data_IF_028209801855
#
_entry.id   IF_028209801855
#
_cell.length_a   1.000
_cell.length_b   1.000
_cell.length_c   1.000
_cell.angle_alpha   90.00
_cell.angle_beta   90.00
_cell.angle_gamma   90.00
#
_symmetry.space_group_name_H-M   'P 1'
#
loop_
_entity.id
_entity.type
_entity.pdbx_description
1 polymer ?
#
# COMPACT_ATOMS: atom_id res chain seq x y z
N UNK A 1 40.82 82.96 -16.07
CA UNK A 1 41.52 82.58 -15.25
C UNK A 1 41.63 81.77 -14.06
N UNK A 2 41.72 80.32 -14.53
CA UNK A 2 41.55 79.70 -13.50
C UNK A 2 43.72 78.68 -12.97
N UNK A 3 43.76 79.46 -12.19
CA UNK A 3 44.82 78.76 -11.80
C UNK A 3 44.99 77.87 -10.41
N UNK A 4 45.04 77.00 -10.51
CA UNK A 4 46.64 75.91 -9.34
C UNK A 4 45.22 75.41 -8.11
N UNK A 5 44.86 74.33 -8.19
CA UNK A 5 44.67 73.57 -6.60
C UNK A 5 45.06 71.72 -6.84
N UNK A 6 45.93 71.20 -6.64
CA UNK A 6 46.59 69.95 -7.23
C UNK A 6 47.73 69.76 -6.91
N UNK A 7 48.23 69.62 -6.16
CA UNK A 7 49.37 68.96 -5.80
C UNK A 7 49.91 68.09 -4.70
N UNK A 8 48.76 67.58 -3.83
CA UNK A 8 48.73 66.82 -2.59
C UNK A 8 48.63 65.44 -2.77
N UNK A 9 47.82 64.71 -3.75
CA UNK A 9 47.93 63.31 -3.70
C UNK A 9 49.65 62.91 -3.60
N UNK A 10 50.58 63.02 -3.93
CA UNK A 10 51.44 62.07 -4.46
C UNK A 10 52.16 62.53 -2.81
N UNK A 11 52.49 63.27 -2.48
CA UNK A 11 53.24 63.70 -1.13
C UNK A 11 52.75 62.79 0.08
N UNK A 12 51.69 62.40 -0.12
CA UNK A 12 50.80 61.81 1.32
C UNK A 12 50.99 59.74 1.29
N UNK A 13 51.35 59.58 -0.21
CA UNK A 13 51.59 58.27 -0.50
C UNK A 13 53.07 58.35 -0.71
N UNK A 14 53.91 58.55 -0.97
CA UNK A 14 55.36 58.93 -0.08
C UNK A 14 55.51 58.73 1.25
N UNK A 15 54.86 59.93 1.76
CA UNK A 15 55.05 59.91 3.12
C UNK A 15 54.48 58.11 4.19
N UNK A 16 53.61 57.75 3.78
CA UNK A 16 52.74 56.51 3.45
C UNK A 16 53.26 55.61 3.54
N UNK A 17 54.53 55.64 2.29
CA UNK A 17 55.54 54.31 2.28
C UNK A 17 56.89 54.57 2.90
N UNK A 18 57.35 55.46 3.28
CA UNK A 18 58.36 55.98 3.88
C UNK A 18 57.86 55.64 5.27
N UNK A 19 56.82 55.57 6.13
CA UNK A 19 56.28 55.51 7.28
C UNK A 19 56.08 53.77 7.56
N UNK A 20 55.72 52.99 6.22
CA UNK A 20 55.61 51.87 5.82
C UNK A 20 57.26 51.12 6.18
N UNK A 21 58.00 51.32 5.11
CA UNK A 21 58.79 51.04 5.71
C UNK A 21 60.45 51.28 6.65
N UNK A 22 60.05 52.24 7.31
CA UNK A 22 60.82 52.81 8.86
C UNK A 22 60.46 51.63 9.64
N UNK A 23 58.61 51.52 9.85
CA UNK A 23 58.31 50.61 10.56
C UNK A 23 58.58 48.70 10.27
N UNK A 24 58.93 48.63 8.56
CA UNK A 24 59.22 47.42 8.40
C UNK A 24 60.52 47.00 8.86
N UNK A 25 61.52 48.45 8.66
CA UNK A 25 62.97 48.00 9.73
C UNK A 25 63.00 47.85 10.90
N UNK A 26 62.37 48.12 11.41
CA UNK A 26 62.06 48.14 13.31
C UNK A 26 61.46 46.58 13.20
N UNK A 27 60.51 46.07 12.86
CA UNK A 27 60.06 44.87 13.00
C UNK A 27 60.28 43.73 12.50
N UNK A 28 61.49 44.25 11.51
CA UNK A 28 62.42 43.47 10.55
C UNK A 28 61.16 42.32 9.94
N UNK A 29 60.25 43.17 9.40
CA UNK A 29 59.20 42.37 8.61
C UNK A 29 59.61 42.85 7.06
N UNK A 30 60.48 41.43 6.61
CA UNK A 30 60.42 41.54 5.11
C UNK A 30 59.26 41.43 4.15
N UNK A 31 59.53 42.43 3.34
CA UNK A 31 58.17 42.74 2.43
C UNK A 31 57.70 41.59 1.43
N UNK A 32 58.36 40.61 2.15
CA UNK A 32 57.98 38.78 1.22
C UNK A 32 57.04 38.77 2.33
N UNK A 33 57.22 38.34 3.66
CA UNK A 33 56.31 38.15 4.67
C UNK A 33 54.78 38.45 4.55
N UNK A 34 54.45 39.63 3.74
CA UNK A 34 53.13 40.52 3.81
C UNK A 34 52.16 39.84 2.84
N UNK A 35 52.68 38.51 2.07
CA UNK A 35 52.17 38.80 0.81
C UNK A 35 51.80 36.42 1.06
N UNK A 36 51.55 36.48 2.09
CA UNK A 36 51.48 35.18 2.44
C UNK A 36 50.00 35.11 2.82
N UNK A 37 49.53 34.52 1.99
CA UNK A 37 48.31 34.45 1.82
C UNK A 37 47.42 33.49 0.74
N UNK A 38 48.02 32.81 0.11
CA UNK A 38 47.83 31.23 -0.65
C UNK A 38 49.19 30.82 -1.27
N UNK A 39 48.80 28.79 -0.65
CA UNK A 39 49.74 28.23 -0.68
C UNK A 39 50.39 27.58 -2.10
N UNK A 40 51.52 26.93 -2.35
CA UNK A 40 51.97 25.78 -3.46
C UNK A 40 53.17 26.37 -3.79
N UNK A 41 53.92 25.40 -4.33
CA UNK A 41 55.63 25.75 -3.31
C UNK A 41 56.73 26.25 -4.30
N UNK A 42 57.79 26.56 -3.97
CA UNK A 42 58.71 27.02 -4.90
C UNK A 42 59.81 26.06 -4.74
N UNK A 43 59.54 25.09 -6.45
CA UNK A 43 60.50 24.52 -6.69
C UNK A 43 61.33 25.19 -8.16
N UNK A 44 62.82 25.83 -8.37
CA UNK A 44 63.21 26.17 -9.38
C UNK A 44 62.82 27.65 -9.53
N UNK A 45 63.81 28.38 -8.71
CA UNK A 45 64.09 30.16 -9.42
C UNK A 45 65.69 30.08 -8.96
N UNK A 46 66.01 29.74 -10.30
CA UNK A 46 67.46 29.61 -10.66
C UNK A 46 68.06 31.34 -10.49
N UNK A 47 69.14 31.34 -9.84
CA UNK A 47 70.04 32.72 -9.84
C UNK A 47 70.38 32.72 -11.50
N UNK A 48 69.72 34.05 -11.71
CA UNK A 48 70.44 34.88 -12.83
C UNK A 48 71.83 35.96 -12.45
N UNK A 49 72.53 35.61 -13.16
CA UNK A 49 74.04 36.62 -12.71
C UNK A 49 74.00 37.95 -13.34
N UNK A 50 73.26 38.73 -13.16
CA UNK A 50 73.30 40.00 -13.66
C UNK A 50 72.73 41.39 -12.75
N UNK A 51 73.65 41.39 -11.71
CA UNK A 51 73.15 42.30 -10.63
C UNK A 51 75.01 42.67 -10.34
N UNK A 52 75.55 43.98 -10.97
CA UNK A 52 76.17 44.60 -10.62
C UNK A 52 76.80 44.35 -9.37
N UNK A 53 78.15 43.93 -8.70
CA UNK A 53 78.32 44.23 -7.58
C UNK A 53 78.18 45.32 -7.10
N UNK A 54 77.18 45.67 -6.20
CA UNK A 54 76.72 46.90 -5.69
C UNK A 54 78.38 47.39 -5.11
N UNK A 55 78.35 48.42 -5.04
CA UNK A 55 79.62 49.26 -4.71
C UNK A 55 79.41 49.14 -3.21
N UNK A 56 80.73 48.67 -2.40
CA UNK A 56 80.68 48.82 -1.18
C UNK A 56 79.91 50.41 -0.62
N UNK A 57 79.90 51.69 -1.34
CA UNK A 57 79.59 52.37 -0.87
C UNK A 57 78.12 52.82 -0.79
N UNK A 58 77.26 51.74 -1.77
CA UNK A 58 75.43 51.83 -1.56
C UNK A 58 75.02 50.79 -0.62
N UNK A 59 75.77 50.47 -0.34
CA UNK A 59 75.31 48.80 0.88
C UNK A 59 75.20 49.50 2.21
N UNK A 60 75.27 50.52 2.85
CA UNK A 60 74.76 50.96 4.26
C UNK A 60 73.54 50.04 5.10
N UNK A 61 72.66 50.14 4.47
CA UNK A 61 71.47 49.17 5.21
C UNK A 61 71.87 48.25 5.15
N UNK A 62 73.00 47.25 4.64
CA UNK A 62 72.94 45.91 4.66
C UNK A 62 73.06 45.06 6.11
N UNK A 63 73.05 44.03 6.62
CA UNK A 63 73.16 43.73 7.43
C UNK A 63 74.63 42.63 7.40
N UNK A 64 75.32 43.30 6.53
CA UNK A 64 77.17 42.74 6.46
C UNK A 64 77.63 43.82 6.37
N UNK A 65 77.38 45.32 6.81
CA UNK A 65 77.87 46.47 6.65
C UNK A 65 79.08 46.72 7.60
N UNK A 66 80.61 46.82 7.28
CA UNK A 66 81.67 47.02 7.35
C UNK A 66 82.09 48.61 7.32
N UNK A 67 82.40 49.38 8.24
CA UNK A 67 82.28 50.44 8.35
C UNK A 67 83.60 50.73 8.25
N UNK A 68 84.70 50.12 8.35
CA UNK A 68 86.03 50.31 7.73
C UNK A 68 86.36 50.29 6.36
N UNK A 69 85.99 48.94 5.98
CA UNK A 69 86.28 48.57 4.44
C UNK A 69 85.35 50.08 3.85
N UNK A 70 84.18 50.28 4.23
CA UNK A 70 83.22 51.45 3.65
C UNK A 70 83.98 52.99 3.87
N UNK A 71 84.97 52.76 5.03
CA UNK A 71 85.54 54.41 5.30
C UNK A 71 86.69 54.25 4.41
N UNK A 72 87.37 53.21 4.02
CA UNK A 72 88.64 53.62 3.18
C UNK A 72 88.14 53.54 2.28
N UNK A 73 87.39 52.79 1.04
CA UNK A 73 86.98 52.98 0.02
C UNK A 73 86.61 54.25 0.24
N UNK A 74 86.01 55.14 0.85
CA UNK A 74 84.99 56.71 0.49
C UNK A 74 86.03 57.40 0.47
N UNK A 75 87.26 57.45 1.34
CA UNK A 75 88.60 58.36 2.07
C UNK A 75 89.42 58.21 0.11
N UNK A 76 89.42 56.61 -0.30
CA UNK A 76 90.39 57.02 -1.22
C UNK A 76 89.37 57.24 -2.86
N UNK A 77 88.33 57.38 -2.71
CA UNK A 77 87.67 57.66 -3.53
C UNK A 77 87.20 58.77 -4.02
N UNK A 78 86.91 59.86 -3.07
CA UNK A 78 86.60 61.53 -2.80
C UNK A 78 87.36 62.04 -2.56
N UNK A 79 87.34 63.65 -2.90
CA UNK A 79 88.17 64.27 -2.31
C UNK A 79 87.65 65.24 -0.62
N UNK A 80 88.40 66.09 -0.22
CA UNK A 80 88.34 66.57 0.61
C UNK A 80 86.50 67.35 0.76
N UNK A 81 86.50 68.09 -0.04
CA UNK A 81 85.08 68.70 -0.46
C UNK A 81 84.05 67.52 -0.20
N UNK A 82 84.00 66.50 -1.69
CA UNK A 82 83.34 65.73 -1.23
C UNK A 82 82.77 64.74 -0.09
N UNK A 83 84.28 64.52 0.41
CA UNK A 83 83.89 64.21 2.27
C UNK A 83 83.38 64.31 2.91
N UNK A 84 83.03 66.46 3.13
CA UNK A 84 82.51 66.59 3.96
C UNK A 84 81.10 67.12 3.49
N UNK A 85 80.96 67.03 2.24
CA UNK A 85 79.40 66.83 1.67
C UNK A 85 78.62 65.79 2.57
N UNK A 86 79.84 64.97 2.16
CA UNK A 86 79.12 63.68 2.93
C UNK A 86 78.86 63.35 4.45
N UNK A 87 79.62 63.74 4.91
CA UNK A 87 79.11 64.06 6.38
C UNK A 87 78.10 64.87 6.89
N UNK A 88 77.90 66.08 6.21
CA UNK A 88 76.81 67.12 5.87
C UNK A 88 75.71 66.19 5.94
N UNK A 89 75.57 65.48 4.68
CA UNK A 89 74.53 65.08 4.09
C UNK A 89 74.02 63.42 4.99
N UNK A 90 75.08 62.89 5.94
CA UNK A 90 74.47 61.72 6.91
C UNK A 90 74.39 62.59 8.20
N UNK A 91 74.51 63.80 8.62
CA UNK A 91 74.22 64.40 9.42
C UNK A 91 72.28 64.98 9.58
N UNK A 92 72.56 65.35 8.25
CA UNK A 92 70.89 66.06 7.90
C UNK A 92 70.26 64.62 8.24
N UNK A 93 70.59 63.60 7.45
CA UNK A 93 69.88 62.21 7.53
C UNK A 93 69.61 61.36 8.74
N UNK A 94 70.25 61.16 9.41
CA UNK A 94 70.38 61.33 11.17
C UNK A 94 69.07 62.22 11.98
N UNK A 95 68.87 62.88 11.43
CA UNK A 95 68.28 64.07 12.58
C UNK A 95 66.53 63.75 11.84
N UNK A 96 66.65 63.54 10.16
CA UNK A 96 65.68 63.36 9.83
C UNK A 96 65.06 62.47 9.92
N UNK A 97 65.84 60.84 10.27
CA UNK A 97 65.27 59.40 11.04
C UNK A 97 64.66 59.64 12.07
N UNK A 98 65.40 60.42 12.97
CA UNK A 98 65.11 60.54 14.20
C UNK A 98 63.65 61.45 14.46
N UNK A 99 63.25 62.89 13.23
CA UNK A 99 62.39 63.48 13.32
C UNK A 99 60.62 62.70 12.48
N UNK A 100 61.47 60.99 11.86
CA UNK A 100 60.44 60.70 11.58
C UNK A 100 60.19 59.29 12.57
N UNK A 101 60.98 58.64 12.83
CA UNK A 101 60.84 57.97 14.37
C UNK A 101 60.03 58.67 15.19
N UNK A 102 59.70 60.10 15.76
CA UNK A 102 59.10 60.43 16.79
C UNK A 102 57.66 60.54 15.60
N UNK A 103 57.84 61.04 14.74
CA UNK A 103 56.43 61.22 13.93
C UNK A 103 55.53 59.91 13.87
N UNK A 104 56.81 58.70 13.69
CA UNK A 104 55.66 57.72 13.40
C UNK A 104 54.93 56.93 14.47
N UNK A 105 55.50 56.90 16.28
CA UNK A 105 55.32 56.86 17.13
C UNK A 105 53.87 57.45 17.55
N UNK A 106 53.76 59.33 17.07
CA UNK A 106 52.84 60.22 17.27
C UNK A 106 51.91 60.25 16.18
N UNK A 107 52.16 59.63 15.18
CA UNK A 107 51.13 59.28 14.19
C UNK A 107 49.76 57.80 14.49
N UNK A 108 50.85 56.83 15.34
CA UNK A 108 50.33 55.41 15.28
C UNK A 108 50.37 54.97 16.66
N UNK A 109 50.43 56.14 17.95
CA UNK A 109 49.97 55.61 19.39
C UNK A 109 48.63 54.92 19.29
N UNK A 110 47.80 55.75 18.81
CA UNK A 110 46.58 55.60 19.49
C UNK A 110 46.19 54.03 18.75
N UNK A 111 46.61 53.99 17.36
CA UNK A 111 46.40 52.10 17.00
C UNK A 111 47.13 51.61 17.97
N UNK A 112 48.41 51.84 18.39
CA UNK A 112 49.16 50.64 18.94
C UNK A 112 48.36 50.60 20.82
N UNK A 113 47.72 51.65 21.13
CA UNK A 113 46.88 51.64 22.51
C UNK A 113 45.65 50.52 21.68
N UNK A 114 44.83 50.98 20.57
CA UNK A 114 43.60 50.35 20.28
C UNK A 114 44.05 48.90 20.30
N UNK A 115 44.80 48.39 19.38
CA UNK A 115 45.12 47.39 19.21
C UNK A 115 45.71 46.17 20.81
N UNK A 116 46.20 47.42 20.93
CA UNK A 116 46.75 46.40 22.90
C UNK A 116 44.88 46.66 23.45
N UNK A 117 44.36 47.00 23.48
CA UNK A 117 42.91 47.13 24.08
C UNK A 117 42.05 45.93 23.21
N UNK A 118 41.99 45.81 22.20
CA UNK A 118 41.95 45.03 21.67
C UNK A 118 42.06 43.75 22.04
N UNK A 119 43.11 43.63 22.04
CA UNK A 119 43.72 42.13 22.75
C UNK A 119 43.15 41.76 23.94
N UNK A 120 43.53 42.62 24.95
CA UNK A 120 43.12 42.46 26.46
C UNK A 120 41.22 42.14 26.19
N UNK A 121 40.43 42.82 25.46
CA UNK A 121 39.27 42.56 25.62
C UNK A 121 39.09 41.20 24.78
N UNK A 122 39.56 40.74 24.15
CA UNK A 122 39.85 39.48 23.50
C UNK A 122 40.25 38.60 24.84
N UNK A 123 41.05 38.77 25.31
CA UNK A 123 41.68 37.79 26.55
C UNK A 123 40.79 37.45 27.29
N UNK A 124 39.56 38.72 28.02
CA UNK A 124 38.87 38.53 29.07
C UNK A 124 37.75 37.91 28.25
N UNK A 125 36.98 38.20 27.40
CA UNK A 125 36.03 36.86 26.59
C UNK A 125 36.64 35.72 26.23
N UNK A 126 37.88 35.35 25.84
CA UNK A 126 37.95 33.91 25.58
C UNK A 126 37.94 33.50 26.86
N UNK A 127 38.53 34.04 27.85
CA UNK A 127 38.72 33.57 29.32
C UNK A 127 36.94 33.50 29.81
N UNK A 128 36.05 34.52 29.72
CA UNK A 128 34.65 34.41 29.71
C UNK A 128 34.04 33.27 29.14
N UNK A 129 34.40 32.66 27.96
CA UNK A 129 33.49 31.81 27.31
C UNK A 129 34.11 29.97 27.91
N UNK A 130 35.07 30.25 28.25
CA UNK A 130 35.88 28.81 28.66
C UNK A 130 35.21 28.52 29.90
N UNK A 131 34.69 29.45 30.96
CA UNK A 131 33.99 29.18 31.99
C UNK A 131 32.22 28.93 31.55
N UNK A 132 31.89 29.76 30.90
CA UNK A 132 31.03 29.47 30.29
C UNK A 132 30.39 28.11 30.09
N UNK A 133 31.33 27.17 28.58
CA UNK A 133 31.41 26.22 28.61
C UNK A 133 31.49 25.17 29.68
N UNK A 134 32.35 24.93 30.53
CA UNK A 134 32.17 24.61 31.74
C UNK A 134 30.80 24.38 32.75
N UNK A 135 30.24 25.40 32.56
CA UNK A 135 28.92 25.45 32.99
C UNK A 135 27.65 24.91 32.18
N UNK A 136 28.29 25.33 30.73
CA UNK A 136 27.17 23.95 29.89
C UNK A 136 27.37 22.71 29.74
N UNK A 137 28.77 22.45 29.96
CA UNK A 137 28.56 20.97 29.99
C UNK A 137 28.15 20.11 31.86
N UNK A 138 28.47 21.26 32.74
CA UNK A 138 27.81 20.52 33.80
C UNK A 138 26.52 20.43 33.50
N UNK A 139 25.81 21.56 33.32
CA UNK A 139 24.29 21.43 33.58
C UNK A 139 24.04 20.09 32.13
N UNK A 140 24.90 20.11 31.10
CA UNK A 140 24.04 19.38 30.25
C UNK A 140 24.28 18.00 30.64
N UNK A 141 25.44 17.33 31.48
CA UNK A 141 25.51 16.08 32.46
C UNK A 141 24.70 15.88 32.99
N UNK A 142 24.01 16.62 34.18
CA UNK A 142 23.16 17.31 34.96
C UNK A 142 22.10 16.95 34.62
N UNK A 143 21.41 17.28 33.21
CA UNK A 143 20.13 17.11 32.82
C UNK A 143 20.53 15.68 32.06
N UNK A 144 21.10 15.36 31.84
CA UNK A 144 21.18 13.52 31.51
C UNK A 144 21.55 12.15 32.16
N UNK A 145 21.78 12.84 33.39
CA UNK A 145 21.85 11.64 34.34
C UNK A 145 20.55 11.75 34.94
N UNK A 146 19.59 12.72 35.17
CA UNK A 146 18.01 13.41 35.71
C UNK A 146 17.61 12.70 34.51
N UNK A 147 17.50 12.73 33.28
CA UNK A 147 16.64 12.08 32.29
C UNK A 147 16.99 10.34 32.26
N UNK A 148 18.09 9.85 32.65
CA UNK A 148 18.28 8.54 32.81
C UNK A 148 17.60 7.91 33.63
N UNK A 149 17.96 8.41 35.09
CA UNK A 149 16.78 8.24 36.09
C UNK A 149 15.51 8.35 36.13
N UNK A 150 15.08 9.58 35.31
CA UNK A 150 13.56 9.51 34.90
C UNK A 150 13.18 7.84 33.74
N UNK A 151 13.88 7.95 32.88
CA UNK A 151 13.88 6.86 31.69
C UNK A 151 14.13 5.29 32.42
N UNK A 152 14.62 5.31 33.29
CA UNK A 152 14.69 4.20 34.29
C UNK A 152 13.76 4.09 35.09
N UNK A 153 13.29 4.93 35.71
CA UNK A 153 11.94 4.55 36.28
C UNK A 153 11.05 4.58 35.72
N UNK A 154 10.63 4.99 34.10
CA UNK A 154 9.75 4.89 33.40
C UNK A 154 9.74 3.48 33.15
N UNK A 155 10.63 2.88 32.59
CA UNK A 155 10.83 1.86 31.99
C UNK A 155 10.14 0.95 32.80
N UNK A 156 10.63 0.65 34.51
CA UNK A 156 10.17 -0.16 35.53
C UNK A 156 8.62 0.13 35.25
N UNK A 157 7.89 1.31 35.00
CA UNK A 157 6.58 1.25 35.20
C UNK A 157 6.18 0.93 33.50
N UNK A 158 6.23 1.42 32.78
CA UNK A 158 6.09 0.60 31.31
C UNK A 158 6.14 -0.99 31.25
N UNK A 159 6.93 -1.79 31.80
CA UNK A 159 7.22 -2.91 31.90
C UNK A 159 5.88 -3.44 33.06
N UNK A 160 5.78 -2.66 33.96
CA UNK A 160 4.37 -3.26 34.57
C UNK A 160 3.24 -3.10 34.35
N UNK A 161 2.84 -1.98 33.51
CA UNK A 161 2.07 -1.74 32.52
C UNK A 161 1.83 -2.89 31.62
N UNK A 162 2.54 -3.02 30.74
CA UNK A 162 2.45 -4.22 30.08
C UNK A 162 2.24 -5.26 30.80
N UNK A 163 3.11 -6.02 32.02
CA UNK A 163 2.56 -6.74 32.17
C UNK A 163 0.69 -6.83 32.70
N UNK A 164 0.75 -5.61 32.97
CA UNK A 164 -0.92 -5.88 33.75
C UNK A 164 -2.01 -5.69 32.18
N UNK A 165 -1.52 -4.99 31.38
CA UNK A 165 -2.33 -5.40 30.14
C UNK A 165 -2.37 -6.73 29.56
N UNK A 166 -0.69 -7.29 29.40
CA UNK A 166 -0.95 -8.93 29.09
C UNK A 166 -2.13 -9.69 30.28
N UNK A 167 -2.33 -9.86 31.07
CA UNK A 167 -3.14 -9.92 31.95
C UNK A 167 -4.38 -9.52 31.85
N UNK A 168 -4.73 -8.40 31.98
CA UNK A 168 -6.11 -7.86 31.28
C UNK A 168 -6.56 -8.33 30.21
N UNK A 169 -5.82 -8.21 29.44
CA UNK A 169 -5.75 -9.22 27.90
C UNK A 169 -6.73 -10.64 27.85
N UNK A 170 -5.49 -11.23 29.12
CA UNK A 170 -6.17 -12.69 29.56
C UNK A 170 -7.07 -12.99 29.91
N UNK A 171 -7.75 -11.59 31.37
CA UNK A 171 -9.04 -11.71 31.57
C UNK A 171 -10.25 -11.49 30.81
N UNK A 172 -10.05 -10.98 29.92
CA UNK A 172 -11.04 -10.43 29.27
C UNK A 172 -11.31 -11.43 28.33
N UNK A 173 -10.04 -12.54 27.66
CA UNK A 173 -10.29 -14.00 26.71
C UNK A 173 -11.43 -14.74 27.88
N UNK A 174 -10.83 -14.98 28.83
CA UNK A 174 -11.12 -15.87 29.95
C UNK A 174 -12.64 -15.23 30.26
N UNK A 175 -12.76 -13.62 30.56
CA UNK A 175 -14.31 -13.48 30.69
C UNK A 175 -15.40 -13.92 29.32
N UNK A 176 -14.63 -13.14 28.26
CA UNK A 176 -15.66 -13.93 26.71
C UNK A 176 -15.94 -15.40 26.76
N UNK A 177 -15.22 -16.59 27.27
CA UNK A 177 -15.62 -18.01 27.64
C UNK A 177 -16.59 -17.95 28.29
N UNK A 178 -16.70 -17.68 29.62
CA UNK A 178 -17.00 -17.63 30.21
C UNK A 178 -18.88 -17.00 30.02
N UNK A 179 -18.73 -16.38 29.51
CA UNK A 179 -20.35 -14.74 28.98
C UNK A 179 -20.07 -15.66 27.53
N UNK A 180 -19.62 -16.62 27.03
CA UNK A 180 -20.17 -17.27 25.71
C UNK A 180 -21.71 -18.08 26.10
N UNK A 181 -21.84 -18.86 27.07
CA UNK A 181 -23.40 -19.65 27.27
C UNK A 181 -24.34 -18.41 27.04
N UNK A 182 -23.95 -17.80 27.71
CA UNK A 182 -25.03 -16.45 27.98
C UNK A 182 -25.21 -15.46 26.62
N UNK A 183 -24.67 -15.50 25.92
CA UNK A 183 -24.27 -15.04 24.92
C UNK A 183 -24.85 -15.97 23.49
N UNK A 184 -24.45 -16.73 23.82
CA UNK A 184 -25.22 -17.65 22.27
C UNK A 184 -26.89 -17.91 22.93
N UNK A 185 -26.92 -18.03 23.83
CA UNK A 185 -28.31 -18.04 24.80
C UNK A 185 -29.31 -16.53 24.26
N UNK A 186 -29.09 -15.41 24.18
CA UNK A 186 -29.00 -14.49 23.72
C UNK A 186 -29.33 -14.33 22.20
N UNK A 187 -28.25 -14.69 20.95
CA UNK A 187 -28.31 -14.68 20.16
C UNK A 187 -29.51 -15.88 19.53
N UNK A 188 -29.62 -16.75 20.05
CA UNK A 188 -30.64 -17.80 19.93
C UNK A 188 -32.00 -16.73 19.93
N UNK A 189 -32.12 -16.68 21.22
CA UNK A 189 -33.28 -15.51 21.59
C UNK A 189 -33.53 -14.54 20.65
N UNK A 190 -32.89 -13.64 19.81
CA UNK A 190 -32.63 -13.00 19.06
C UNK A 190 -33.01 -12.94 17.52
N UNK A 191 -32.39 -14.53 17.15
CA UNK A 191 -32.26 -15.16 15.93
C UNK A 191 -31.11 -14.83 15.17
N UNK A 192 -30.29 -14.28 15.58
CA UNK A 192 -29.14 -13.90 14.98
C UNK A 192 -27.91 -14.87 15.07
N UNK A 193 -28.40 -16.21 14.48
CA UNK A 193 -27.83 -17.39 14.53
C UNK A 193 -26.18 -17.24 13.53
N UNK A 194 -25.75 -16.25 12.80
CA UNK A 194 -24.73 -15.67 11.94
C UNK A 194 -23.60 -15.64 13.61
N UNK A 195 -23.99 -14.77 13.97
CA UNK A 195 -23.01 -14.05 15.34
C UNK A 195 -22.69 -15.33 15.91
N UNK A 196 -24.01 -16.02 16.62
CA UNK A 196 -24.16 -17.08 17.27
C UNK A 196 -22.48 -18.26 16.80
N UNK A 197 -22.56 -18.66 15.73
CA UNK A 197 -22.01 -19.24 14.73
C UNK A 197 -20.53 -18.84 14.92
N UNK A 198 -20.21 -17.59 15.11
CA UNK A 198 -19.06 -17.04 14.80
C UNK A 198 -18.30 -17.02 16.57
N UNK A 199 -18.87 -16.57 16.92
CA UNK A 199 -18.86 -16.59 18.63
C UNK A 199 -18.12 -17.76 19.26
N UNK A 200 -18.87 -19.19 18.59
CA UNK A 200 -18.34 -20.49 18.77
C UNK A 200 -17.24 -21.07 18.16
N UNK A 201 -17.35 -20.54 16.90
CA UNK A 201 -15.95 -21.20 16.12
C UNK A 201 -14.71 -20.35 16.64
N UNK A 202 -15.21 -19.00 16.85
CA UNK A 202 -13.82 -18.37 17.47
C UNK A 202 -13.52 -18.65 18.85
N UNK A 203 -14.47 -19.62 19.43
CA UNK A 203 -13.83 -19.70 21.32
C UNK A 203 -13.63 -21.47 21.08
N UNK A 204 -14.03 -22.36 19.67
CA UNK A 204 -13.37 -23.56 19.48
C UNK A 204 -12.33 -24.09 19.83
N UNK A 205 -11.61 -23.43 19.39
CA UNK A 205 -9.43 -23.75 19.90
C UNK A 205 -9.66 -23.59 21.21
N UNK A 206 -10.46 -22.72 22.05
CA UNK A 206 -9.77 -22.50 23.15
C UNK A 206 -10.58 -23.36 24.25
N UNK A 207 -11.87 -24.19 23.78
CA UNK A 207 -12.56 -25.61 23.86
C UNK A 207 -11.65 -26.55 24.06
N UNK A 208 -11.25 -26.75 22.85
CA UNK A 208 -10.61 -28.02 22.52
C UNK A 208 -9.04 -28.30 23.06
N UNK A 209 -8.34 -27.29 23.82
CA UNK A 209 -7.19 -26.93 24.20
C UNK A 209 -7.56 -26.78 26.05
N UNK A 210 -8.51 -26.10 26.63
CA UNK A 210 -8.85 -26.14 27.99
C UNK A 210 -9.96 -26.31 27.97
N UNK A 211 -10.98 -26.94 27.90
CA UNK A 211 -12.02 -27.58 27.58
C UNK A 211 -12.65 -28.42 28.75
N UNK A 212 -11.52 -29.60 28.32
CA UNK A 212 -11.90 -30.65 29.47
C UNK A 212 -11.62 -30.88 31.12
N UNK A 213 -10.71 -29.44 31.16
CA UNK A 213 -10.13 -28.56 32.49
C UNK A 213 -10.80 -27.05 33.07
N UNK A 214 -10.47 -26.79 32.79
CA UNK A 214 -10.67 -25.13 33.28
C UNK A 214 -12.17 -24.91 33.22
N UNK A 215 -12.91 -25.08 31.46
CA UNK A 215 -14.04 -24.65 31.06
C UNK A 215 -15.44 -25.88 30.76
N UNK A 216 -14.89 -27.42 31.40
CA UNK A 216 -16.03 -27.65 31.32
C UNK A 216 -17.59 -27.30 30.98
N UNK A 217 -17.78 -26.75 32.31
CA UNK A 217 -19.40 -26.20 32.30
C UNK A 217 -19.45 -25.64 31.45
N UNK A 218 -18.64 -24.41 31.22
CA UNK A 218 -18.96 -23.44 29.99
C UNK A 218 -18.98 -24.42 28.48
N UNK A 219 -18.27 -24.94 28.60
CA UNK A 219 -18.04 -25.86 27.18
C UNK A 219 -19.54 -26.85 26.74
N UNK A 220 -19.50 -27.22 27.67
CA UNK A 220 -21.07 -28.02 27.88
C UNK A 220 -22.18 -27.29 27.68
N UNK A 221 -22.63 -26.14 28.08
CA UNK A 221 -23.57 -25.43 28.18
C UNK A 221 -23.99 -24.79 26.72
N UNK A 222 -22.25 -24.21 26.13
CA UNK A 222 -21.79 -23.83 24.96
C UNK A 222 -22.28 -24.58 23.53
N UNK A 223 -21.76 -25.96 23.58
CA UNK A 223 -21.86 -27.25 23.02
C UNK A 223 -23.80 -27.19 22.76
N UNK A 224 -24.69 -27.53 23.97
CA UNK A 224 -25.71 -27.49 24.08
C UNK A 224 -26.80 -26.74 23.29
N UNK A 225 -26.35 -25.06 23.45
CA UNK A 225 -26.64 -24.05 23.12
C UNK A 225 -26.61 -23.90 22.00
N UNK A 226 -25.40 -24.36 21.40
CA UNK A 226 -25.25 -24.60 19.91
C UNK A 226 -26.13 -25.84 19.39
N UNK A 227 -26.43 -27.07 19.92
CA UNK A 227 -27.24 -28.15 19.68
C UNK A 227 -28.95 -27.25 19.25
N UNK A 228 -28.87 -26.62 19.95
CA UNK A 228 -30.31 -25.90 20.20
C UNK A 228 -30.27 -24.81 18.67
N UNK A 229 -29.40 -23.99 18.69
CA UNK A 229 -28.93 -23.59 17.04
C UNK A 229 -29.03 -24.12 16.11
N UNK A 230 -28.68 -25.75 16.07
CA UNK A 230 -28.50 -26.14 14.91
C UNK A 230 -30.02 -26.89 14.40
N UNK A 231 -31.45 -27.32 15.52
CA UNK A 231 -32.54 -27.42 15.53
C UNK A 231 -33.16 -26.91 15.05
N UNK A 232 -32.78 -25.06 15.32
CA UNK A 232 -33.40 -24.33 14.40
C UNK A 232 -32.90 -23.85 13.37
N UNK A 233 -31.43 -24.25 12.93
CA UNK A 233 -31.35 -23.67 11.60
C UNK A 233 -31.87 -24.78 10.52
N UNK A 234 -31.80 -26.19 11.38
CA UNK A 234 -32.98 -27.27 10.85
C UNK A 234 -34.10 -27.55 10.15
N UNK A 235 -34.97 -26.42 12.05
CA UNK A 235 -36.21 -26.31 11.42
C UNK A 235 -36.41 -25.18 10.28
N UNK A 236 -35.68 -24.27 10.21
CA UNK A 236 -35.69 -22.87 9.24
C UNK A 236 -35.11 -23.65 7.97
N UNK A 237 -34.49 -24.58 7.59
CA UNK A 237 -34.53 -25.49 6.21
C UNK A 237 -35.43 -26.02 6.16
N UNK A 238 -36.35 -26.93 7.06
CA UNK A 238 -37.84 -27.55 6.51
C UNK A 238 -38.73 -26.60 6.64
N UNK A 239 -38.84 -25.87 6.64
CA UNK A 239 -39.57 -24.95 6.99
C UNK A 239 -40.26 -24.48 5.59
N UNK A 240 -41.21 -24.56 4.88
CA UNK A 240 -41.63 -23.91 3.86
C UNK A 240 -42.21 -22.83 3.64
N UNK A 241 -42.59 -21.64 4.96
CA UNK A 241 -42.55 -20.41 4.83
C UNK A 241 -41.38 -19.61 5.13
N UNK A 242 -40.13 -20.30 5.06
CA UNK A 242 -39.09 -18.79 4.55
C UNK A 242 -38.49 -18.69 3.68
N UNK A 243 -38.20 -17.95 3.63
CA UNK A 243 -37.47 -17.37 2.05
C UNK A 243 -35.95 -17.82 1.58
N UNK A 244 -35.72 -17.98 0.51
CA UNK A 244 -35.08 -18.92 -0.35
C UNK A 244 -33.56 -18.70 0.51
N UNK A 245 -33.08 -16.92 0.73
CA UNK A 245 -31.78 -16.58 0.93
C UNK A 245 -31.99 -17.16 2.65
N UNK A 246 -32.70 -16.97 3.40
CA UNK A 246 -32.73 -17.30 4.80
C UNK A 246 -32.07 -19.14 5.04
N UNK A 247 -32.76 -19.75 4.00
CA UNK A 247 -32.27 -21.13 4.07
C UNK A 247 -31.21 -21.40 3.87
N UNK A 248 -30.64 -20.51 2.40
CA UNK A 248 -29.15 -20.97 2.40
C UNK A 248 -28.35 -20.03 3.18
N UNK A 249 -28.28 -19.32 3.83
CA UNK A 249 -27.70 -18.80 5.11
C UNK A 249 -27.34 -19.43 5.72
N UNK A 250 -28.96 -20.45 6.43
CA UNK A 250 -28.74 -21.45 7.45
C UNK A 250 -27.71 -22.73 7.22
N UNK A 251 -27.89 -23.05 5.33
CA UNK A 251 -26.82 -24.40 4.94
C UNK A 251 -25.43 -23.53 5.37
N UNK A 252 -25.10 -22.48 5.28
CA UNK A 252 -23.85 -22.24 5.12
C UNK A 252 -23.69 -22.09 6.43
N UNK A 253 -23.96 -21.43 7.23
CA UNK A 253 -24.01 -21.65 8.72
C UNK A 253 -23.87 -22.73 9.42
N UNK A 254 -24.72 -23.57 9.16
CA UNK A 254 -24.30 -25.21 9.31
C UNK A 254 -22.83 -25.86 8.61
N UNK A 255 -22.26 -25.53 7.28
CA UNK A 255 -21.03 -25.85 6.97
C UNK A 255 -20.23 -24.81 7.58
N UNK A 256 -19.93 -24.09 8.80
CA UNK A 256 -19.22 -23.29 9.46
C UNK A 256 -18.96 -24.50 10.62
N UNK A 257 -20.01 -24.51 10.92
CA UNK A 257 -20.25 -25.69 11.95
C UNK A 257 -19.30 -27.05 11.61
N UNK A 258 -19.12 -27.08 10.91
CA UNK A 258 -18.54 -28.82 10.14
C UNK A 258 -19.65 -30.26 10.40
N UNK A 259 -20.98 -29.66 10.55
CA UNK A 259 -21.94 -30.81 10.26
C UNK A 259 -22.03 -31.38 9.30
N UNK A 260 -22.27 -32.34 9.25
CA UNK A 260 -21.93 -33.58 7.87
C UNK A 260 -22.98 -32.93 7.07
N UNK A 261 -22.61 -32.71 6.26
CA UNK A 261 -23.57 -32.01 4.96
C UNK A 261 -24.05 -33.26 4.45
N UNK A 262 -23.58 -34.30 3.95
CA UNK A 262 -24.00 -35.10 3.15
C UNK A 262 -25.73 -36.14 3.63
N UNK A 263 -25.48 -35.89 5.08
CA UNK A 263 -27.21 -36.36 5.58
C UNK A 263 -28.34 -35.37 5.45
N UNK A 264 -27.76 -34.03 5.00
CA UNK A 264 -28.49 -32.70 4.44
C UNK A 264 -28.79 -32.90 3.40
N UNK A 265 -28.17 -32.97 2.86
CA UNK A 265 -27.68 -33.35 0.81
C UNK A 265 -29.31 -34.57 0.51
N UNK A 266 -28.96 -35.62 1.40
CA UNK A 266 -30.09 -36.89 1.71
C UNK A 266 -31.69 -36.67 1.64
N UNK A 267 -31.58 -35.93 2.75
CA UNK A 267 -33.03 -35.67 2.81
C UNK A 267 -33.08 -34.47 2.26
N UNK A 268 -32.84 -32.97 1.72
CA UNK A 268 -33.13 -32.50 1.14
C UNK A 268 -33.67 -32.71 0.14
N UNK A 269 -32.94 -34.00 -0.84
CA UNK A 269 -32.83 -34.61 -1.99
C UNK A 269 -34.65 -35.42 -2.53
N UNK A 270 -34.26 -35.68 -1.19
CA UNK A 270 -36.13 -36.66 -0.59
C UNK A 270 -36.96 -36.07 -0.67
N UNK A 271 -36.96 -34.80 -0.22
CA UNK A 271 -37.95 -33.60 0.05
C UNK A 271 -38.21 -32.75 -1.27
N UNK A 272 -37.22 -32.63 -2.08
CA UNK A 272 -37.17 -32.18 -3.40
C UNK A 272 -37.76 -33.23 -4.75
N UNK A 273 -37.43 -34.33 -4.33
CA UNK A 273 -37.95 -35.98 -4.71
C UNK A 273 -39.63 -35.54 -4.45
N UNK A 274 -40.51 -35.18 -3.22
CA UNK A 274 -41.49 -35.48 -2.91
C UNK A 274 -42.41 -33.86 -3.26
N UNK A 275 -41.72 -32.99 -3.32
CA UNK A 275 -42.33 -31.80 -3.69
C UNK A 275 -42.48 -32.06 -5.07
N UNK A 276 -41.22 -32.45 -6.01
CA UNK A 276 -41.61 -32.97 -7.61
C UNK A 276 -42.54 -33.69 -7.71
N UNK A 277 -42.92 -34.89 -7.12
CA UNK A 277 -43.52 -35.83 -7.30
C UNK A 277 -45.62 -34.98 -6.55
N UNK A 278 -45.65 -34.29 -5.34
CA UNK A 278 -46.74 -33.42 -5.42
C UNK A 278 -47.18 -32.74 -6.58
N UNK A 279 -46.05 -32.00 -7.50
CA UNK A 279 -46.50 -30.96 -8.49
C UNK A 279 -46.84 -32.29 -9.91
N UNK A 280 -46.53 -33.54 -9.68
CA UNK A 280 -46.92 -34.12 -10.56
C UNK A 280 -48.37 -34.28 -11.03
N UNK A 281 -48.68 -34.41 -9.54
CA UNK A 281 -50.56 -34.59 -9.20
C UNK A 281 -51.48 -33.45 -9.31
N UNK A 282 -50.68 -31.84 -9.28
CA UNK A 282 -51.29 -31.08 -9.58
C UNK A 282 -51.22 -30.61 -10.94
N UNK A 283 -52.43 -30.77 -11.57
CA UNK A 283 -52.32 -30.71 -13.13
C UNK A 283 -52.72 -29.36 -13.64
N UNK A 284 -52.41 -28.17 -13.19
CA UNK A 284 -52.39 -27.19 -13.79
C UNK A 284 -51.77 -25.71 -13.40
N UNK A 285 -51.40 -25.44 -12.73
CA UNK A 285 -50.95 -24.04 -12.09
C UNK A 285 -49.77 -23.73 -10.77
N UNK A 286 -49.01 -25.20 -10.84
CA UNK A 286 -47.60 -25.04 -10.70
C UNK A 286 -46.40 -24.02 -11.57
N UNK A 287 -46.59 -23.01 -11.44
CA UNK A 287 -45.03 -22.17 -11.99
C UNK A 287 -43.90 -22.85 -12.34
N UNK A 288 -43.21 -23.40 -13.78
CA UNK A 288 -41.96 -23.75 -13.85
C UNK A 288 -41.29 -23.03 -13.28
N UNK A 289 -41.50 -21.68 -12.97
CA UNK A 289 -40.24 -20.45 -12.45
C UNK A 289 -40.18 -21.01 -11.32
N UNK A 290 -41.32 -21.66 -10.41
CA UNK A 290 -40.86 -21.86 -8.80
C UNK A 290 -40.33 -23.02 -8.85
N UNK A 291 -39.98 -24.14 -9.62
CA UNK A 291 -39.16 -24.99 -10.27
C UNK A 291 -37.92 -24.65 -10.47
N UNK A 292 -37.57 -23.63 -11.04
CA UNK A 292 -36.70 -22.76 -11.69
C UNK A 292 -35.80 -22.20 -10.36
N UNK A 293 -36.39 -21.27 -9.83
CA UNK A 293 -36.07 -20.99 -8.19
C UNK A 293 -35.63 -22.15 -7.30
N UNK A 294 -36.03 -22.74 -7.42
CA UNK A 294 -35.79 -23.96 -6.39
C UNK A 294 -35.00 -24.68 -6.92
N UNK A 295 -34.36 -25.14 -8.28
CA UNK A 295 -33.27 -25.59 -8.42
C UNK A 295 -32.00 -24.92 -8.56
N UNK A 296 -32.41 -23.36 -9.09
CA UNK A 296 -31.48 -21.82 -8.44
C UNK A 296 -30.99 -22.11 -7.11
N UNK A 297 -31.42 -22.24 -5.97
CA UNK A 297 -31.49 -22.15 -4.91
C UNK A 297 -30.63 -23.21 -4.45
N UNK A 298 -30.91 -24.81 -5.10
CA UNK A 298 -29.89 -25.69 -4.83
C UNK A 298 -28.42 -25.50 -5.53
N UNK A 299 -28.61 -25.39 -6.42
CA UNK A 299 -27.50 -24.95 -7.00
C UNK A 299 -26.12 -24.17 -6.43
N UNK A 300 -26.79 -22.86 -5.81
CA UNK A 300 -26.03 -22.08 -4.99
C UNK A 300 -25.56 -23.12 -3.39
N UNK A 301 -26.42 -23.56 -3.30
CA UNK A 301 -26.31 -24.44 -1.81
C UNK A 301 -25.45 -25.52 -2.09
N UNK A 302 -25.17 -26.26 -3.10
CA UNK A 302 -24.86 -27.62 -3.72
C UNK A 302 -24.44 -27.46 -5.19
N UNK A 303 -22.89 -27.32 -5.06
CA UNK A 303 -22.62 -27.18 -6.14
C UNK A 303 -22.33 -28.64 -6.85
N UNK A 304 -22.05 -29.44 -6.51
CA UNK A 304 -21.39 -30.94 -6.18
C UNK A 304 -22.57 -31.95 -6.82
N UNK A 305 -24.08 -31.38 -7.03
CA UNK A 305 -25.31 -32.19 -6.91
C UNK A 305 -25.84 -31.61 -8.42
N UNK A 306 -25.12 -31.16 -9.35
CA UNK A 306 -25.64 -30.56 -10.32
C UNK A 306 -25.99 -31.81 -11.19
N UNK A 307 -25.27 -33.08 -11.28
CA UNK A 307 -25.39 -34.12 -11.95
C UNK A 307 -26.72 -34.48 -11.70
N UNK A 308 -27.33 -35.01 -10.13
CA UNK A 308 -28.35 -35.36 -9.85
C UNK A 308 -29.31 -34.55 -10.26
N UNK A 309 -29.55 -33.73 -9.99
CA UNK A 309 -30.31 -32.51 -11.09
C UNK A 309 -30.19 -32.36 -12.09
N UNK A 310 -29.72 -32.96 -13.04
CA UNK A 310 -30.17 -32.72 -14.49
C UNK A 310 -30.77 -33.85 -14.94
N UNK A 311 -30.29 -35.18 -13.59
CA UNK A 311 -31.27 -36.36 -13.93
C UNK A 311 -32.52 -36.28 -13.63
N UNK A 312 -33.12 -35.37 -12.49
CA UNK A 312 -34.18 -35.38 -12.00
C UNK A 312 -34.98 -34.14 -12.86
N UNK A 313 -34.11 -33.35 -13.39
CA UNK A 313 -35.47 -32.41 -14.54
C UNK A 313 -35.89 -33.08 -16.05
N UNK A 314 -34.40 -34.42 -16.28
CA UNK A 314 -34.60 -34.65 -17.55
C UNK A 314 -35.92 -35.73 -17.10
N UNK A 315 -35.90 -36.49 -16.38
CA UNK A 315 -37.14 -37.70 -15.66
C UNK A 315 -38.36 -36.74 -15.46
N UNK A 316 -38.42 -35.41 -14.93
CA UNK A 316 -39.74 -34.48 -14.84
C UNK A 316 -39.72 -33.93 -16.49
N UNK A 317 -39.35 -33.76 -17.48
CA UNK A 317 -39.63 -33.33 -18.61
C UNK A 317 -40.23 -35.12 -19.66
N UNK A 318 -39.28 -35.95 -19.29
CA UNK A 318 -40.01 -37.41 -19.72
C UNK A 318 -41.21 -37.80 -19.35
N UNK A 319 -41.74 -37.49 -18.33
CA UNK A 319 -43.22 -37.97 -18.25
C UNK A 319 -44.08 -36.78 -18.52
N UNK A 320 -43.55 -35.05 -18.53
CA UNK A 320 -44.82 -34.47 -19.18
C UNK A 320 -44.61 -34.52 -20.71
N UNK A 321 -43.98 -35.03 -21.49
CA UNK A 321 -43.66 -35.67 -22.87
C UNK A 321 -44.75 -36.93 -23.26
N UNK A 322 -44.40 -37.93 -22.34
CA UNK A 322 -45.44 -38.78 -22.25
C UNK A 322 -46.47 -38.42 -21.64
N UNK A 323 -47.43 -37.87 -20.87
CA UNK A 323 -48.11 -37.38 -20.57
C UNK A 323 -49.39 -36.52 -22.00
N UNK A 324 -48.14 -36.30 -22.68
CA UNK A 324 -48.60 -35.74 -24.05
C UNK A 324 -49.10 -36.64 -25.37
N UNK A 325 -48.44 -37.59 -25.02
CA UNK A 325 -48.05 -38.73 -25.70
C UNK A 325 -49.64 -39.56 -25.84
N UNK A 326 -49.72 -39.79 -24.25
CA UNK A 326 -51.26 -40.14 -23.81
C UNK A 326 -52.60 -40.05 -24.29
N UNK A 327 -52.36 -38.38 -24.59
CA UNK A 327 -53.36 -37.44 -25.16
C UNK A 327 -53.44 -37.38 -26.46
N UNK A 328 -52.56 -37.74 -26.91
CA UNK A 328 -52.48 -38.31 -28.86
C UNK A 328 -53.02 -39.42 -28.94
N UNK A 329 -53.03 -40.30 -28.18
CA UNK A 329 -53.82 -41.42 -28.16
C UNK A 329 -55.34 -41.21 -28.12
N UNK A 330 -56.08 -39.94 -27.31
CA UNK A 330 -57.18 -39.91 -27.08
C UNK A 330 -58.06 -38.69 -28.07
N UNK A 331 -57.02 -38.30 -29.44
CA UNK A 331 -57.80 -37.28 -30.29
C UNK A 331 -58.02 -35.99 -29.77
N UNK A 332 -56.52 -35.41 -30.22
CA UNK A 332 -56.77 -33.85 -29.99
C UNK A 332 -56.51 -33.01 -31.31
N UNK A 333 -57.31 -32.35 -31.31
CA UNK A 333 -56.91 -30.96 -32.61
C UNK A 333 -55.57 -30.69 -32.31
N UNK A 334 -54.84 -30.14 -34.11
CA UNK A 334 -53.55 -30.29 -34.06
C UNK A 334 -53.46 -28.67 -33.49
N UNK A 335 -54.21 -27.77 -33.34
CA UNK A 335 -54.00 -26.25 -32.52
C UNK A 335 -53.58 -26.50 -31.07
N UNK A 336 -54.27 -27.87 -30.12
CA UNK A 336 -54.37 -27.97 -28.78
C UNK A 336 -52.84 -28.58 -28.37
N UNK A 337 -52.59 -29.54 -29.63
CA UNK A 337 -51.13 -30.38 -29.27
C UNK A 337 -50.19 -28.86 -29.92
N UNK A 338 -50.07 -28.26 -30.68
CA UNK A 338 -49.23 -27.21 -30.89
C UNK A 338 -49.08 -25.93 -29.25
N UNK A 339 -50.07 -25.92 -29.11
CA UNK A 339 -50.41 -24.91 -27.63
C UNK A 339 -49.58 -26.00 -26.54
N UNK A 340 -50.08 -27.06 -26.10
CA UNK A 340 -49.00 -27.80 -25.05
C UNK A 340 -47.94 -28.05 -25.39
N UNK A 341 -47.18 -28.10 -27.03
CA UNK A 341 -46.25 -28.32 -26.76
C UNK A 341 -45.20 -26.97 -27.28
N UNK A 342 -45.38 -25.72 -27.21
CA UNK A 342 -45.32 -24.53 -27.38
C UNK A 342 -44.61 -24.61 -25.78
N UNK A 343 -45.60 -24.50 -24.76
CA UNK A 343 -45.89 -24.57 -23.16
C UNK A 343 -44.32 -25.84 -23.07
N UNK A 344 -44.35 -26.83 -22.90
CA UNK A 344 -43.26 -27.33 -23.08
C UNK A 344 -42.02 -26.98 -23.39
N UNK A 345 -42.12 -26.00 -24.56
CA UNK A 345 -40.65 -25.58 -24.71
C UNK A 345 -40.47 -24.62 -24.11
N UNK A 346 -41.36 -23.54 -23.97
CA UNK A 346 -41.13 -22.03 -22.99
C UNK A 346 -40.49 -23.08 -21.58
N UNK A 347 -41.31 -24.12 -20.99
CA UNK A 347 -40.79 -24.57 -19.41
C UNK A 347 -39.45 -24.94 -19.81
N UNK A 348 -39.01 -25.63 -20.71
CA UNK A 348 -37.68 -25.81 -21.14
C UNK A 348 -36.35 -24.88 -21.30
N UNK A 349 -36.72 -24.01 -21.83
CA UNK A 349 -36.20 -23.11 -21.69
C UNK A 349 -35.49 -22.68 -20.81
N UNK A 350 -36.45 -22.07 -19.46
CA UNK A 350 -36.38 -21.47 -18.22
C UNK A 350 -35.93 -22.02 -17.51
N UNK A 351 -35.79 -23.99 -17.77
CA UNK A 351 -34.88 -24.51 -16.95
C UNK A 351 -33.51 -24.87 -17.24
N UNK A 352 -33.37 -24.30 -18.58
CA UNK A 352 -32.08 -24.63 -19.10
C UNK A 352 -31.04 -22.97 -18.58
N UNK A 353 -32.12 -22.44 -18.46
CA UNK A 353 -31.52 -21.05 -18.29
C UNK A 353 -30.74 -21.16 -16.44
N UNK A 354 -31.05 -22.05 -15.47
CA UNK A 354 -30.93 -22.23 -14.09
C UNK A 354 -29.84 -23.35 -14.65
N UNK A 355 -30.06 -24.34 -15.71
CA UNK A 355 -29.10 -25.52 -16.00
C UNK A 355 -28.83 -25.48 -16.90
N UNK A 356 -27.54 -24.86 -17.78
CA UNK A 356 -26.91 -25.02 -19.15
C UNK A 356 -26.54 -26.05 -19.53
N UNK A 357 -25.76 -27.15 -18.28
CA UNK A 357 -25.58 -28.48 -18.69
C UNK A 357 -26.36 -29.83 -19.37
N UNK A 358 -27.49 -29.25 -18.95
CA UNK A 358 -28.40 -30.03 -19.19
C UNK A 358 -28.73 -31.02 -20.47
N UNK A 359 -28.75 -29.87 -21.59
CA UNK A 359 -29.61 -29.37 -22.76
C UNK A 359 -30.51 -29.82 -22.67
N UNK A 360 -31.60 -29.28 -22.48
CA UNK A 360 -33.27 -29.64 -22.01
C UNK A 360 -33.89 -29.36 -23.59
N UNK A 361 -33.03 -27.81 -24.38
CA UNK A 361 -33.19 -27.68 -24.94
C UNK A 361 -33.44 -28.51 -26.82
N UNK A 362 -32.22 -29.15 -26.19
CA UNK A 362 -31.79 -30.21 -27.43
C UNK A 362 -32.75 -31.46 -27.41
N UNK A 363 -33.32 -31.74 -26.21
CA UNK A 363 -33.67 -32.93 -25.36
C UNK A 363 -35.26 -32.80 -26.06
N UNK A 364 -35.83 -31.59 -25.78
CA UNK A 364 -37.32 -31.49 -26.11
C UNK A 364 -37.25 -31.54 -27.44
N UNK A 365 -36.80 -30.65 -28.43
CA UNK A 365 -36.54 -30.44 -30.03
C UNK A 365 -36.79 -32.00 -30.75
N UNK A 366 -35.85 -33.12 -30.16
CA UNK A 366 -36.11 -34.24 -30.56
C UNK A 366 -37.16 -35.09 -30.24
N UNK A 367 -37.66 -34.80 -28.96
CA UNK A 367 -39.06 -35.41 -28.34
C UNK A 367 -39.85 -34.83 -28.80
N UNK A 368 -40.05 -33.79 -29.38
CA UNK A 368 -41.14 -32.90 -30.04
C UNK A 368 -41.20 -33.25 -31.04
N UNK A 369 -39.86 -32.99 -31.96
CA UNK A 369 -40.01 -34.17 -33.35
C UNK A 369 -40.63 -35.74 -33.25
N UNK A 370 -39.97 -36.26 -32.58
CA UNK A 370 -41.00 -37.53 -32.83
C UNK A 370 -42.59 -37.79 -32.08
N UNK A 371 -42.98 -36.65 -31.34
CA UNK A 371 -44.40 -36.57 -30.94
C UNK A 371 -44.73 -36.16 -32.56
N UNK A 372 -44.07 -35.41 -33.16
CA UNK A 372 -45.28 -34.71 -34.38
C UNK A 372 -45.22 -35.80 -35.30
N UNK A 373 -44.25 -36.76 -35.86
CA UNK A 373 -44.11 -37.42 -36.64
C UNK A 373 -44.83 -38.86 -36.18
N UNK A 374 -45.07 -39.20 -35.01
CA UNK A 374 -46.37 -40.09 -34.44
C UNK A 374 -47.67 -39.68 -34.70
N UNK A 375 -48.03 -38.51 -34.34
CA UNK A 375 -49.25 -37.71 -34.83
C UNK A 375 -49.48 -37.84 -36.39
N UNK A 376 -48.61 -37.27 -36.79
CA UNK A 376 -48.40 -37.44 -38.64
C UNK A 376 -49.04 -39.04 -38.94
N UNK A 377 -48.03 -39.67 -38.29
CA UNK A 377 -48.70 -41.55 -38.69
C UNK A 377 -49.69 -41.99 -37.94
N UNK A 378 -50.50 -41.33 -36.89
CA UNK A 378 -51.65 -41.86 -36.09
C UNK A 378 -52.69 -41.05 -37.23
N UNK A 379 -53.10 -39.66 -37.31
CA UNK A 379 -53.58 -39.50 -38.70
C UNK A 379 -53.86 -39.97 -39.74
N UNK A 380 -52.74 -40.33 -40.35
CA UNK A 380 -52.85 -40.93 -41.30
C UNK A 380 -53.24 -42.37 -41.21
N UNK A 381 -53.06 -43.01 -40.36
CA UNK A 381 -53.38 -44.48 -40.10
C UNK A 381 -55.06 -44.06 -39.85
N UNK A 382 -55.31 -43.11 -39.02
CA UNK A 382 -56.91 -42.87 -39.04
C UNK A 382 -57.48 -42.58 -40.54
N UNK A 383 -57.07 -42.01 -40.86
CA UNK A 383 -57.68 -41.23 -42.53
C UNK A 383 -57.30 -42.55 -43.42
N UNK A 384 -56.46 -43.43 -43.28
CA UNK A 384 -56.47 -44.66 -44.05
C UNK A 384 -57.48 -45.16 -43.40
N UNK A 385 -57.83 -45.82 -42.00
CA UNK A 385 -58.87 -46.56 -41.91
C UNK A 385 -60.52 -46.15 -42.36
N UNK A 386 -60.77 -44.83 -42.67
CA UNK A 386 -61.72 -44.21 -42.54
C UNK A 386 -61.73 -44.49 -44.07
N UNK A 387 -61.00 -43.79 -45.04
CA UNK A 387 -61.11 -44.61 -46.73
C UNK A 387 -61.29 -45.97 -46.62
N UNK A 388 -60.63 -46.38 -46.12
CA UNK A 388 -61.26 -48.19 -45.94
C UNK A 388 -62.61 -48.97 -45.43
N UNK A 389 -63.02 -47.99 -44.76
CA UNK A 389 -64.62 -47.97 -44.08
C UNK A 389 -65.53 -47.43 -45.22
N UNK A 390 -65.10 -46.65 -46.76
CA UNK A 390 -66.21 -46.48 -47.06
C UNK A 390 -66.72 -47.50 -48.37
N UNK A 391 -68.43 -47.71 -48.10
CA UNK A 391 -68.88 -48.54 -48.77
C UNK A 391 -68.47 -48.66 -50.36
N UNK A 392 -68.62 -49.56 -51.14
CA UNK A 392 -67.92 -49.78 -52.74
C UNK A 392 -68.72 -48.88 -53.48
N UNK A 393 -69.40 -48.12 -53.32
CA UNK A 393 -70.42 -47.37 -54.02
C UNK A 393 -69.40 -45.92 -54.54
N UNK A 394 -68.59 -45.66 -53.52
CA UNK A 394 -67.92 -44.44 -54.13
C UNK A 394 -66.30 -44.98 -54.50
N UNK A 395 -65.83 -46.18 -54.90
CA UNK A 395 -64.53 -46.83 -55.44
C UNK A 395 -64.65 -46.28 -57.44
N UNK A 396 -65.48 -46.18 -57.61
CA UNK A 396 -65.62 -45.84 -58.97
C UNK A 396 -64.80 -44.44 -58.99
N UNK A 397 -65.26 -43.14 -58.17
CA UNK A 397 -64.73 -41.75 -58.31
C UNK A 397 -63.84 -41.89 -57.54
N UNK A 398 -63.01 -41.89 -56.93
CA UNK A 398 -61.82 -42.02 -56.43
C UNK A 398 -60.89 -42.57 -57.32
N UNK A 399 -60.52 -43.75 -58.16
CA UNK A 399 -59.90 -44.15 -59.35
C UNK A 399 -60.32 -43.26 -60.38
N UNK A 400 -61.04 -42.86 -61.03
CA UNK A 400 -60.46 -41.29 -61.80
C UNK A 400 -59.99 -40.21 -61.22
N UNK A 401 -60.03 -39.93 -59.75
CA UNK A 401 -58.93 -38.78 -59.10
C UNK A 401 -57.20 -39.38 -58.92
N UNK A 402 -57.14 -40.52 -58.82
CA UNK A 402 -56.27 -41.49 -58.52
C UNK A 402 -55.34 -41.45 -60.00
N UNK A 403 -55.90 -41.66 -60.71
CA UNK A 403 -55.29 -41.57 -62.33
C UNK A 403 -55.06 -40.81 -63.08
N UNK A 404 -55.51 -39.35 -62.50
CA UNK A 404 -55.02 -37.97 -62.80
C UNK A 404 -53.89 -37.50 -61.79
N UNK A 405 -53.09 -37.63 -60.95
CA UNK A 405 -52.04 -37.52 -59.98
C UNK A 405 -51.19 -38.62 -60.92
N UNK A 406 -51.04 -39.50 -61.07
CA UNK A 406 -49.90 -39.73 -61.74
C UNK A 406 -48.80 -39.47 -62.89
N UNK A 407 -49.22 -37.74 -63.05
CA UNK A 407 -48.86 -36.98 -63.67
C UNK A 407 -47.75 -36.01 -63.04
N UNK A 408 -47.90 -35.61 -61.85
CA UNK A 408 -46.87 -35.22 -60.96
C UNK A 408 -45.85 -36.26 -60.43
N UNK A 409 -45.20 -36.48 -61.29
CA UNK A 409 -44.07 -37.05 -60.24
C UNK A 409 -42.52 -37.39 -61.47
N UNK A 410 -42.19 -35.38 -61.85
CA UNK A 410 -41.14 -35.71 -62.04
C UNK A 410 -40.55 -34.06 -61.01
#
# INVERSE_FOLDING_TARGET
MATAGGAAPAAMDEKARRTRDLLASFYNTDPSAAAGGAAAPAFLARPSPTAAPASPLDSINSTSFDPDIYMNVLVQQSNLEGLLQRHVKMATEIKNLDTDLQMLVYENYNKFISATDTIKRMKTNIVGMEANMEQLLTKITSVQSRSDTVNTSLFDKRENIEKLHRTRNLLRKVQFIYDLPTRLNKCIKTEAYADAVRFFTGAKPIFEAYGDTSFRDCKKASEEAMDVVIQHLQTKLYSDSEPIEARAEAVVLLKQLKFPVDNLKSNLLEKLEECLLNFQNETTHASIGDISKTFRAYLIIFPDSERRLIELAQALFLNRYETVRENLKKRIPSTDLLAMLRSLWEDATIIDEVISEAALPAFSLETTRDIVKQHIATAFLHLQSEISGLPTSHHSLLCIFLSRTDFIRD
#
